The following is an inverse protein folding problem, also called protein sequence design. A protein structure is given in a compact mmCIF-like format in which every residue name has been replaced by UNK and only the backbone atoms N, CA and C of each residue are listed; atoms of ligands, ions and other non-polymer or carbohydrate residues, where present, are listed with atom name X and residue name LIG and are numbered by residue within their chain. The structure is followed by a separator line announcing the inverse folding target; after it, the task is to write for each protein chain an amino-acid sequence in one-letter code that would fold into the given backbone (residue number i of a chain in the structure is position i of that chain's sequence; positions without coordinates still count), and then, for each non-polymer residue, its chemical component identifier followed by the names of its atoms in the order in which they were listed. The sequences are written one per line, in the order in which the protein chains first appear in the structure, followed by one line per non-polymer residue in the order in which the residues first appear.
data_IF_773014168928
#
_entry.id   IF_773014168928
#
_cell.length_a   1.000
_cell.length_b   1.000
_cell.length_c   1.000
_cell.angle_alpha   90.00
_cell.angle_beta   90.00
_cell.angle_gamma   90.00
#
_symmetry.space_group_name_H-M   'P 1'
#
loop_
_entity.id
_entity.type
_entity.pdbx_description
1 polymer ?
#
# COMPACT_ATOMS: atom_id res chain seq x y z
N UNK A 1 -3.85 -44.89 -4.05
CA UNK A 1 -3.64 -43.60 -5.10
C UNK A 1 -2.17 -43.48 -5.00
N UNK A 2 -1.64 -44.06 -6.37
CA UNK A 2 -0.27 -44.42 -6.82
C UNK A 2 0.29 -42.58 -6.24
N UNK A 3 2.27 -42.74 -5.75
CA UNK A 3 3.17 -41.72 -5.35
C UNK A 3 3.02 -40.24 -6.22
N UNK A 4 2.31 -40.57 -7.74
CA UNK A 4 2.44 -39.51 -8.58
C UNK A 4 0.72 -38.77 -8.91
N UNK A 5 0.05 -39.86 -8.50
CA UNK A 5 -1.27 -39.03 -8.25
C UNK A 5 -1.08 -38.10 -7.27
N UNK A 6 -0.48 -38.29 -5.82
CA UNK A 6 -0.10 -37.81 -4.66
C UNK A 6 0.69 -36.26 -4.87
N UNK A 7 1.30 -36.82 -5.59
CA UNK A 7 2.39 -35.49 -6.12
C UNK A 7 1.55 -34.69 -7.03
N UNK A 8 0.96 -35.29 -8.21
CA UNK A 8 -0.05 -34.16 -9.13
C UNK A 8 -0.95 -33.46 -8.02
N UNK A 9 -1.51 -34.13 -7.26
CA UNK A 9 -2.85 -33.63 -6.39
C UNK A 9 -2.11 -32.32 -5.56
N UNK A 10 -0.80 -32.48 -4.96
CA UNK A 10 -0.31 -32.01 -4.14
C UNK A 10 0.45 -30.68 -4.98
N UNK A 11 0.87 -30.66 -5.83
CA UNK A 11 1.30 -29.23 -6.57
C UNK A 11 0.23 -28.55 -7.19
N UNK A 12 -0.70 -29.17 -7.77
CA UNK A 12 -2.28 -28.74 -8.24
C UNK A 12 -2.67 -27.48 -6.94
N UNK A 13 -2.89 -28.16 -5.45
CA UNK A 13 -3.41 -27.70 -4.42
C UNK A 13 -2.48 -26.07 -4.29
N UNK A 14 -0.81 -26.50 -3.69
CA UNK A 14 0.02 -25.56 -3.55
C UNK A 14 -0.14 -24.08 -4.47
N UNK A 15 -0.45 -24.76 -6.33
CA UNK A 15 -0.19 -23.60 -6.98
C UNK A 15 -1.71 -23.02 -6.71
N UNK A 16 -3.06 -23.53 -6.41
CA UNK A 16 -3.90 -22.62 -6.44
C UNK A 16 -4.11 -22.28 -5.51
N UNK A 17 -3.17 -22.57 -4.22
CA UNK A 17 -3.30 -21.33 -2.53
C UNK A 17 -2.44 -19.96 -3.43
N UNK A 18 -1.00 -20.52 -3.75
CA UNK A 18 -0.10 -19.27 -4.05
C UNK A 18 -1.11 -18.41 -5.34
N UNK A 19 -1.60 -18.74 -6.16
CA UNK A 19 -2.61 -18.04 -6.96
C UNK A 19 -3.36 -16.86 -5.74
N UNK A 20 -4.14 -17.71 -4.93
CA UNK A 20 -5.40 -17.58 -4.40
C UNK A 20 -4.56 -16.27 -3.56
N UNK A 21 -3.33 -16.57 -2.88
CA UNK A 21 -2.56 -15.16 -2.09
C UNK A 21 -2.15 -14.13 -2.55
N UNK A 22 -1.38 -14.36 -3.98
CA UNK A 22 -1.29 -13.43 -4.77
C UNK A 22 -2.41 -12.95 -5.12
N UNK A 23 -4.23 -13.43 -5.17
CA UNK A 23 -5.01 -12.45 -5.94
C UNK A 23 -5.60 -11.66 -4.90
N UNK A 24 -5.26 -12.32 -3.30
CA UNK A 24 -6.62 -11.47 -2.45
C UNK A 24 -5.25 -11.05 -1.54
N UNK A 25 -4.43 -11.46 -1.37
CA UNK A 25 -3.76 -10.73 0.14
C UNK A 25 -2.38 -9.92 -0.65
N UNK A 26 -1.39 -10.79 -1.63
CA UNK A 26 -0.23 -9.90 -1.42
C UNK A 26 -0.35 -8.90 -2.15
N UNK A 27 -1.40 -8.62 -3.51
CA UNK A 27 -1.12 -7.39 -3.89
C UNK A 27 -1.90 -6.33 -3.46
N UNK A 28 -2.45 -6.47 -2.06
CA UNK A 28 -3.07 -5.45 -1.35
C UNK A 28 -2.43 -5.50 0.00
N UNK A 29 -1.09 -5.85 0.08
CA UNK A 29 -0.55 -5.82 1.64
C UNK A 29 0.09 -4.37 1.64
N UNK A 30 -0.71 -3.67 1.77
CA UNK A 30 -0.24 -2.34 1.96
C UNK A 30 0.65 -2.20 3.25
N UNK A 31 2.01 -1.32 3.24
CA UNK A 31 2.81 -1.05 4.42
C UNK A 31 3.49 0.15 4.97
N UNK A 32 3.25 0.28 5.74
CA UNK A 32 4.50 1.84 6.44
C UNK A 32 5.50 1.54 6.46
N UNK A 33 6.21 2.15 6.51
CA UNK A 33 7.90 2.05 6.72
C UNK A 33 8.33 3.60 7.35
N UNK A 34 8.75 3.33 8.27
CA UNK A 34 9.40 4.39 9.35
C UNK A 34 10.77 4.51 9.77
N UNK A 35 10.90 5.67 9.50
CA UNK A 35 12.56 5.94 9.84
C UNK A 35 12.61 7.03 10.60
N UNK A 36 13.78 7.43 11.76
CA UNK A 36 14.00 8.80 12.57
C UNK A 36 15.02 9.11 12.05
N UNK A 37 15.68 10.35 11.84
CA UNK A 37 16.80 10.41 11.39
C UNK A 37 17.00 11.99 11.93
N UNK A 38 17.99 11.70 12.63
CA UNK A 38 18.60 13.04 13.68
C UNK A 38 19.34 14.24 12.71
N UNK A 39 18.61 14.78 11.94
CA UNK A 39 18.61 15.88 11.27
C UNK A 39 18.18 17.51 11.83
N UNK A 40 17.67 17.23 13.06
CA UNK A 40 17.41 18.33 13.88
C UNK A 40 18.58 19.37 14.79
N UNK A 41 18.35 20.18 14.98
CA UNK A 41 19.49 20.88 15.91
C UNK A 41 18.93 20.24 17.44
N UNK A 42 20.11 20.00 18.44
CA UNK A 42 19.48 19.40 19.69
C UNK A 42 18.53 20.39 20.49
N UNK A 43 17.82 19.85 21.12
CA UNK A 43 17.15 19.81 21.92
C UNK A 43 15.39 20.59 21.21
N UNK A 44 15.61 20.48 19.79
CA UNK A 44 14.60 20.76 18.96
C UNK A 44 13.37 19.44 19.02
N UNK A 45 12.15 20.25 18.83
CA UNK A 45 10.93 19.28 19.03
C UNK A 45 11.21 18.09 17.92
N UNK A 46 10.20 16.90 17.59
CA UNK A 46 10.88 16.06 16.89
C UNK A 46 9.48 16.47 15.70
N UNK A 47 10.13 16.37 14.56
CA UNK A 47 9.32 16.84 13.36
C UNK A 47 8.72 14.77 12.61
N UNK A 48 7.30 15.21 12.55
CA UNK A 48 7.08 13.72 12.08
C UNK A 48 6.59 14.30 10.41
N UNK A 49 7.53 13.46 9.27
CA UNK A 49 7.13 14.06 7.94
C UNK A 49 6.46 12.70 7.37
N UNK A 50 5.00 12.55 6.34
CA UNK A 50 3.97 11.60 6.15
C UNK A 50 5.19 12.30 4.60
N UNK A 51 5.80 11.07 4.37
CA UNK A 51 6.00 11.68 2.60
C UNK A 51 5.19 10.21 1.52
N UNK A 52 4.37 10.43 0.66
CA UNK A 52 4.00 9.87 -0.57
C UNK A 52 4.26 10.25 -1.52
N UNK A 53 4.15 9.26 -2.41
CA UNK A 53 4.27 9.19 -3.82
C UNK A 53 3.96 8.21 -4.88
N UNK A 54 4.06 8.36 -6.10
CA UNK A 54 4.20 7.19 -6.88
C UNK A 54 1.88 6.36 -6.88
N UNK A 55 1.18 6.76 -6.16
CA UNK A 55 -0.12 6.06 -5.84
C UNK A 55 -0.40 5.63 -7.29
N UNK A 56 -0.28 6.02 -8.24
CA UNK A 56 -0.76 5.59 -9.40
C UNK A 56 -1.92 5.24 -9.29
N UNK A 57 -3.00 5.54 -8.92
CA UNK A 57 -4.21 5.23 -8.54
C UNK A 57 -5.17 4.80 -9.89
N UNK A 58 -6.11 3.91 -9.46
CA UNK A 58 -6.95 3.47 -10.59
C UNK A 58 -8.06 4.13 -10.15
N UNK A 59 -9.32 4.15 -10.78
CA UNK A 59 -10.62 4.33 -10.06
C UNK A 59 -11.25 3.67 -8.52
N UNK A 60 -10.77 1.45 -9.40
CA UNK A 60 -11.47 1.08 -8.50
C UNK A 60 -10.39 -0.03 -7.44
N UNK A 61 -9.70 0.87 -6.86
CA UNK A 61 -8.22 0.78 -6.22
C UNK A 61 -8.97 0.94 -4.56
N UNK A 62 -10.09 0.56 -4.43
CA UNK A 62 -11.29 1.38 -3.11
C UNK A 62 -10.10 0.64 -1.50
N UNK A 63 -9.54 -0.46 -1.66
CA UNK A 63 -8.50 -0.77 -0.51
C UNK A 63 -7.49 0.30 -0.47
N UNK A 64 -6.95 0.33 -1.81
CA UNK A 64 -5.27 1.85 -1.37
C UNK A 64 -6.05 3.22 -1.14
N UNK A 65 -7.33 3.60 -1.67
CA UNK A 65 -8.02 4.77 -1.34
C UNK A 65 -8.21 4.60 0.24
N UNK A 66 -8.43 4.05 1.18
CA UNK A 66 -8.88 3.79 2.42
C UNK A 66 -7.32 3.70 3.16
N UNK A 67 -6.48 2.87 2.49
CA UNK A 67 -5.20 2.38 3.44
C UNK A 67 -4.49 4.11 3.21
N UNK A 68 -4.29 4.71 2.14
CA UNK A 68 -3.88 6.07 2.31
C UNK A 68 -4.58 6.81 3.05
N UNK A 69 -5.89 7.32 3.18
CA UNK A 69 -6.67 8.02 4.00
C UNK A 69 -6.21 7.65 5.45
N UNK A 70 -6.27 6.58 6.07
CA UNK A 70 -6.16 6.24 7.23
C UNK A 70 -4.24 6.21 7.53
N UNK A 71 -3.71 6.87 6.87
CA UNK A 71 -2.19 7.78 6.99
C UNK A 71 -2.62 8.98 7.59
N UNK A 72 -3.49 9.64 7.45
CA UNK A 72 -4.16 10.56 8.14
C UNK A 72 -3.70 10.13 9.77
N UNK A 73 -4.32 9.64 10.25
CA UNK A 73 -4.07 9.25 11.69
C UNK A 73 -2.99 8.88 12.30
N UNK A 74 -2.04 8.92 11.41
CA UNK A 74 -0.53 8.89 12.00
C UNK A 74 -0.62 10.67 12.89
N UNK A 75 -1.00 11.80 12.06
CA UNK A 75 -0.69 13.02 12.54
C UNK A 75 0.52 13.62 12.19
N UNK A 76 0.88 13.45 10.84
CA UNK A 76 1.76 13.79 10.73
C UNK A 76 1.52 15.49 11.08
N UNK A 77 3.28 16.49 10.40
CA UNK A 77 3.16 17.98 11.38
C UNK A 77 3.40 18.27 9.58
N UNK A 78 4.20 17.49 8.72
CA UNK A 78 3.85 18.18 7.22
C UNK A 78 3.71 16.46 6.14
N UNK A 79 2.96 16.55 5.29
CA UNK A 79 2.46 16.03 4.40
C UNK A 79 3.46 16.48 3.20
N UNK A 80 4.32 15.49 2.96
CA UNK A 80 4.91 15.84 1.09
C UNK A 80 4.62 14.70 -0.13
N UNK A 81 3.84 15.55 -0.77
CA UNK A 81 3.50 14.57 -1.99
C UNK A 81 4.24 14.72 -3.24
N UNK A 82 4.86 13.79 -3.76
CA UNK A 82 6.07 14.29 -5.04
C UNK A 82 5.70 13.56 -6.12
N UNK A 83 3.82 13.40 -6.46
CA UNK A 83 3.44 13.55 -7.41
C UNK A 83 3.15 11.96 -8.00
N UNK A 84 2.93 11.90 -9.47
CA UNK A 84 2.80 10.56 -9.80
C UNK A 84 1.41 9.36 -9.55
N UNK A 85 0.27 10.53 -8.90
CA UNK A 85 -0.75 9.81 -8.34
C UNK A 85 -1.37 9.15 -9.08
N UNK A 86 -1.90 9.78 -10.42
CA UNK A 86 -3.07 8.91 -11.54
C UNK A 86 -2.42 8.22 -12.67
N UNK A 87 -3.30 6.46 -12.32
CA UNK A 87 -3.06 5.84 -13.46
C UNK A 87 -4.05 5.32 -13.94
N UNK A 88 -5.13 6.57 -14.21
CA UNK A 88 -6.52 6.34 -15.33
C UNK A 88 -7.20 7.81 -15.19
N UNK A 89 -7.65 8.23 -16.27
CA UNK A 89 -8.70 8.95 -17.35
C UNK A 89 -9.75 9.67 -15.69
N UNK A 90 -9.81 8.75 -15.38
CA UNK A 90 -10.86 8.97 -14.18
C UNK A 90 -10.47 8.40 -12.85
N UNK A 91 -8.94 9.19 -12.49
CA UNK A 91 -8.63 8.45 -11.23
C UNK A 91 -8.80 9.77 -9.98
N UNK A 92 -9.06 11.01 -10.71
CA UNK A 92 -9.13 12.22 -9.73
C UNK A 92 -9.98 12.49 -8.65
N UNK A 93 -10.93 11.39 -8.60
CA UNK A 93 -11.87 11.27 -7.56
C UNK A 93 -11.49 10.18 -6.49
N UNK A 94 -10.43 9.51 -7.06
CA UNK A 94 -10.02 8.41 -6.24
C UNK A 94 -9.49 8.54 -5.65
N UNK A 95 -8.18 9.71 -6.40
CA UNK A 95 -6.82 10.38 -5.36
C UNK A 95 -7.65 11.11 -4.79
N UNK A 96 -8.63 12.11 -4.95
CA UNK A 96 -9.16 13.38 -3.44
C UNK A 96 -9.62 11.92 -2.50
N UNK A 97 -10.46 11.81 -2.51
CA UNK A 97 -11.15 10.65 -1.58
C UNK A 97 -10.07 9.95 -0.76
N UNK A 98 -8.52 9.69 -1.63
CA UNK A 98 -7.57 9.36 -0.37
C UNK A 98 -6.23 9.89 0.21
N UNK A 99 -6.80 11.23 -0.32
CA UNK A 99 -5.91 12.83 -0.03
C UNK A 99 -7.02 13.45 1.07
N UNK A 100 -8.18 13.28 0.94
CA UNK A 100 -9.10 14.23 1.76
C UNK A 100 -8.62 14.10 3.48
N UNK A 101 -8.36 14.73 3.60
CA UNK A 101 -8.00 15.02 5.34
C UNK A 101 -9.14 14.12 6.53
#
# INVERSE_FOLDING_TARGET
MNTLRRIALGTTALGVAAIGYAAVIERTRWTLREATIPVLAEGAAPLRVLHISDLHMMPGQRSKQRWVAELASLRPDLVVNTGDNLAHRHAVPAVLRALEP
#
